data_IF_540077804885
#
_entry.id   IF_540077804885
#
_cell.length_a   1.000
_cell.length_b   1.000
_cell.length_c   1.000
_cell.angle_alpha   90.00
_cell.angle_beta   90.00
_cell.angle_gamma   90.00
#
_symmetry.space_group_name_H-M   'P 1'
#
loop_
_entity.id
_entity.type
_entity.pdbx_description
1 polymer ?
#
# COMPACT_ATOMS: atom_id res chain seq x y z
N UNK A 1 10.85 -18.87 -16.43
CA UNK A 1 10.25 -17.57 -15.94
C UNK A 1 10.78 -16.68 -14.83
N UNK A 2 10.39 -15.61 -15.06
CA UNK A 2 10.37 -14.35 -14.04
C UNK A 2 9.37 -14.00 -13.15
N UNK A 3 9.10 -13.86 -11.95
CA UNK A 3 7.82 -13.19 -11.25
C UNK A 3 8.17 -11.89 -10.53
N UNK A 4 7.74 -10.45 -10.93
CA UNK A 4 9.00 -10.04 -10.45
C UNK A 4 7.78 -8.72 -9.82
N UNK A 5 7.79 -7.93 -8.72
CA UNK A 5 7.06 -6.21 -8.12
C UNK A 5 7.63 -5.31 -8.84
N UNK A 6 7.36 -4.32 -9.68
CA UNK A 6 8.03 -2.97 -9.95
C UNK A 6 7.82 -2.16 -9.08
N UNK A 7 7.88 -1.96 -7.79
CA UNK A 7 8.05 -1.15 -7.20
C UNK A 7 8.70 0.00 -7.40
N UNK A 8 10.39 0.28 -8.20
CA UNK A 8 11.04 1.00 -9.01
C UNK A 8 11.07 0.32 -10.60
N UNK A 9 10.47 0.98 -11.40
CA UNK A 9 10.19 0.21 -12.90
C UNK A 9 11.24 0.94 -13.40
N UNK A 10 11.82 2.00 -13.16
CA UNK A 10 13.03 2.63 -13.92
C UNK A 10 14.25 1.46 -13.40
N UNK A 11 14.63 0.98 -12.44
CA UNK A 11 15.77 -0.10 -11.58
C UNK A 11 15.46 -0.95 -12.52
N UNK A 12 14.07 -1.44 -12.89
CA UNK A 12 14.02 -2.93 -13.65
C UNK A 12 13.82 -2.96 -15.00
N UNK A 13 14.22 -1.50 -15.71
CA UNK A 13 14.53 -1.61 -17.39
C UNK A 13 15.15 -2.50 -17.75
N UNK A 14 16.74 -2.25 -17.62
CA UNK A 14 17.79 -3.10 -17.60
C UNK A 14 17.97 -4.66 -17.81
N UNK A 15 17.13 -4.69 -16.29
CA UNK A 15 17.40 -6.63 -15.82
C UNK A 15 16.29 -7.37 -16.63
N UNK A 16 14.74 -6.28 -17.00
CA UNK A 16 13.83 -6.95 -17.33
C UNK A 16 14.06 -7.21 -19.37
N UNK A 17 14.76 -6.19 -19.84
CA UNK A 17 15.55 -6.15 -21.02
C UNK A 17 16.31 -7.27 -21.68
N UNK A 18 17.02 -7.26 -20.15
CA UNK A 18 18.18 -8.96 -20.78
C UNK A 18 17.02 -10.13 -20.57
N UNK A 19 16.14 -10.21 -19.64
CA UNK A 19 15.66 -11.24 -20.12
C UNK A 19 14.28 -11.55 -21.31
N UNK A 20 14.37 -10.39 -21.28
CA UNK A 20 13.33 -10.59 -22.81
C UNK A 20 14.17 -10.77 -23.77
N UNK A 21 15.88 -10.32 -24.19
CA UNK A 21 16.65 -10.88 -25.09
C UNK A 21 17.07 -12.20 -24.83
N UNK A 22 16.81 -12.52 -23.45
CA UNK A 22 16.96 -14.10 -23.23
C UNK A 22 15.90 -14.97 -23.47
N UNK A 23 14.45 -14.77 -24.22
CA UNK A 23 13.81 -15.62 -24.15
C UNK A 23 13.31 -16.10 -22.99
N UNK A 24 12.59 -14.97 -21.74
CA UNK A 24 12.58 -15.76 -20.40
C UNK A 24 11.46 -14.70 -20.10
N UNK A 25 10.47 -15.71 -19.91
CA UNK A 25 9.21 -15.12 -19.74
C UNK A 25 8.88 -14.01 -18.37
N UNK A 26 8.34 -12.73 -18.62
CA UNK A 26 7.85 -12.10 -17.22
C UNK A 26 6.66 -11.99 -16.84
N UNK A 27 6.37 -12.05 -15.82
CA UNK A 27 5.12 -11.75 -15.26
C UNK A 27 5.35 -10.74 -14.25
N UNK A 28 4.48 -9.40 -13.86
CA UNK A 28 4.78 -8.64 -13.02
C UNK A 28 3.60 -8.82 -12.06
N UNK A 29 3.71 -8.55 -11.14
CA UNK A 29 2.82 -8.83 -9.70
C UNK A 29 2.90 -7.49 -8.49
N UNK A 30 1.95 -7.15 -8.05
CA UNK A 30 1.93 -6.26 -7.12
C UNK A 30 1.85 -4.67 -6.93
N UNK A 31 2.86 -4.49 -7.56
CA UNK A 31 3.20 -2.74 -8.01
C UNK A 31 3.36 -2.59 -9.26
N UNK A 32 3.56 -1.38 -10.26
CA UNK A 32 3.91 -0.98 -11.34
C UNK A 32 2.96 -1.84 -12.56
N UNK A 33 1.58 -1.68 -12.59
CA UNK A 33 0.27 -2.45 -13.52
C UNK A 33 0.74 -1.73 -14.48
N UNK A 34 0.66 -0.24 -14.61
CA UNK A 34 0.73 0.67 -15.45
C UNK A 34 2.36 0.56 -16.66
N UNK A 35 3.56 0.11 -16.05
CA UNK A 35 4.32 -0.13 -16.46
C UNK A 35 4.68 -1.53 -17.06
N UNK A 36 4.12 -2.20 -16.84
CA UNK A 36 4.49 -3.96 -16.81
C UNK A 36 3.88 -4.49 -18.45
N UNK A 37 3.62 -4.02 -19.13
CA UNK A 37 3.57 -4.22 -20.39
C UNK A 37 4.66 -3.16 -21.27
N UNK A 38 4.77 -2.08 -21.06
CA UNK A 38 6.00 -1.12 -21.47
C UNK A 38 7.73 -1.97 -21.15
N UNK A 39 7.74 -3.02 -20.00
CA UNK A 39 8.76 -3.67 -20.37
C UNK A 39 8.64 -4.90 -20.14
N UNK A 40 7.94 -5.37 -21.19
CA UNK A 40 7.89 -6.44 -21.92
C UNK A 40 7.35 -8.04 -20.84
N UNK A 41 6.61 -7.07 -19.86
CA UNK A 41 5.90 -8.36 -19.42
C UNK A 41 4.91 -8.96 -19.79
N UNK A 42 4.32 -9.96 -19.81
CA UNK A 42 3.20 -10.99 -20.63
C UNK A 42 2.19 -10.40 -20.13
N UNK A 43 2.18 -10.43 -18.70
CA UNK A 43 0.76 -9.69 -17.71
C UNK A 43 1.34 -9.03 -16.46
N UNK A 44 0.35 -8.43 -15.99
CA UNK A 44 -0.22 -8.06 -14.23
C UNK A 44 -0.49 -9.16 -13.70
N UNK A 45 -0.02 -9.49 -12.52
CA UNK A 45 -0.91 -9.97 -11.52
C UNK A 45 -1.04 -9.48 -10.02
N UNK A 46 -2.33 -8.35 -10.10
CA UNK A 46 -2.27 -7.74 -8.82
C UNK A 46 -3.55 -7.02 -8.75
N UNK A 47 -3.66 -5.69 -8.40
CA UNK A 47 -4.71 -4.79 -8.07
C UNK A 47 -4.03 -3.23 -8.76
N UNK A 48 -5.13 -2.78 -9.13
CA UNK A 48 -5.17 -1.34 -9.36
C UNK A 48 -4.75 -0.48 -8.45
N UNK A 49 -3.66 -0.28 -8.21
CA UNK A 49 -3.73 0.77 -6.74
C UNK A 49 -4.18 2.32 -6.55
N UNK A 50 -4.14 2.87 -7.36
CA UNK A 50 -4.71 3.69 -7.63
C UNK A 50 -6.64 3.72 -7.53
N UNK A 51 -7.13 2.87 -7.81
CA UNK A 51 -8.83 2.20 -7.66
C UNK A 51 -8.46 1.45 -6.01
N UNK A 52 -7.60 0.66 -5.55
CA UNK A 52 -7.82 -0.05 -4.12
C UNK A 52 -7.60 1.73 -3.19
N UNK A 53 -6.71 2.78 -3.66
CA UNK A 53 -6.27 4.02 -2.37
C UNK A 53 -7.80 4.79 -2.86
N UNK A 54 -8.39 4.89 -3.93
CA UNK A 54 -9.82 5.71 -3.71
C UNK A 54 -10.81 5.09 -3.27
N UNK A 55 -11.49 3.33 -3.43
CA UNK A 55 -11.98 2.87 -2.65
C UNK A 55 -11.75 3.26 -0.65
N UNK A 56 -10.51 2.66 -0.72
CA UNK A 56 -9.99 2.98 0.88
C UNK A 56 -10.21 4.38 1.21
N UNK A 57 -9.79 5.84 0.27
CA UNK A 57 -10.71 7.09 0.53
C UNK A 57 -11.62 7.57 0.86
N UNK A 58 -12.66 6.52 0.26
CA UNK A 58 -14.42 6.96 -0.11
C UNK A 58 -14.81 6.21 1.12
N UNK A 59 -13.91 4.91 1.96
CA UNK A 59 -15.00 4.58 2.91
C UNK A 59 -14.05 5.43 4.27
N UNK A 60 -13.30 6.06 4.39
CA UNK A 60 -12.66 7.05 5.55
C UNK A 60 -13.85 7.86 5.33
N UNK A 61 -14.16 8.51 3.97
CA UNK A 61 -14.84 9.80 4.05
C UNK A 61 -16.28 9.39 4.57
N UNK A 62 -16.86 8.18 4.43
CA UNK A 62 -18.27 7.57 4.92
C UNK A 62 -17.91 7.86 6.43
N UNK A 63 -16.65 7.27 6.87
CA UNK A 63 -16.49 7.24 8.50
C UNK A 63 -16.20 8.80 9.10
N UNK A 64 -16.11 10.38 7.93
CA UNK A 64 -16.46 11.08 8.82
C UNK A 64 -14.72 11.90 9.05
N UNK A 65 -13.81 11.23 7.92
CA UNK A 65 -12.53 11.77 7.90
C UNK A 65 -12.39 12.73 6.92
N UNK A 66 -12.20 13.77 7.00
CA UNK A 66 -11.47 14.56 5.95
C UNK A 66 -9.96 15.60 6.03
N UNK A 67 -9.26 15.20 7.10
CA UNK A 67 -8.17 15.07 7.19
C UNK A 67 -7.21 14.08 7.17
N UNK A 68 -6.37 13.18 6.23
CA UNK A 68 -5.67 12.08 6.49
C UNK A 68 -4.40 11.77 6.19
N UNK A 69 -3.72 12.21 7.11
CA UNK A 69 -2.28 10.89 6.75
C UNK A 69 -2.35 10.05 5.99
N UNK A 70 -1.78 9.72 4.48
CA UNK A 70 -1.66 8.25 3.98
C UNK A 70 0.06 7.98 3.94
N UNK A 71 0.80 7.26 5.01
CA UNK A 71 1.72 6.44 5.30
C UNK A 71 2.59 5.44 4.14
N UNK A 72 3.25 5.95 3.72
CA UNK A 72 4.38 5.35 2.79
C UNK A 72 5.44 5.11 3.45
N UNK A 73 5.47 3.49 3.90
CA UNK A 73 6.62 2.88 4.08
C UNK A 73 7.74 2.60 3.34
N UNK A 74 7.81 2.80 2.08
CA UNK A 74 9.02 3.01 1.18
C UNK A 74 8.68 3.48 -0.41
N UNK A 75 9.60 4.94 0.58
CA UNK A 75 9.32 5.91 -0.31
C UNK A 75 10.15 5.29 -1.37
N UNK A 76 9.40 6.37 -3.00
CA UNK A 76 9.62 5.68 -3.91
C UNK A 76 9.32 4.28 -4.82
N UNK A 77 8.63 3.67 -3.84
CA UNK A 77 7.19 2.41 -4.44
C UNK A 77 6.22 3.23 -5.39
N UNK A 78 6.57 3.34 -6.61
CA UNK A 78 5.15 3.66 -7.00
C UNK A 78 3.81 3.19 -6.90
N UNK A 79 3.54 1.71 -6.36
CA UNK A 79 2.68 1.23 -6.14
C UNK A 79 1.70 1.78 -4.63
N UNK A 80 2.47 2.47 -3.47
CA UNK A 80 2.24 3.03 -2.58
C UNK A 80 1.94 4.83 -2.74
N UNK A 81 2.78 5.15 -3.75
CA UNK A 81 2.15 6.87 -3.70
C UNK A 81 0.73 6.50 -4.62
N UNK A 82 0.52 6.05 -5.71
CA UNK A 82 -0.73 4.80 -6.26
C UNK A 82 -1.64 5.31 -5.47
N UNK A 83 -1.34 4.82 -4.41
CA UNK A 83 -2.48 3.92 -3.22
C UNK A 83 -2.73 5.69 -2.25
N UNK A 84 -2.25 6.34 -2.01
CA UNK A 84 -2.17 7.76 -1.47
C UNK A 84 -2.56 8.82 -2.71
N UNK A 85 -2.22 8.95 -3.83
CA UNK A 85 -3.30 9.55 -5.30
C UNK A 85 -4.54 9.36 -4.71
N UNK A 86 -5.06 7.93 -5.20
CA UNK A 86 -6.06 7.22 -5.21
C UNK A 86 -7.15 7.40 -3.83
N UNK A 87 -6.24 7.61 -2.93
CA UNK A 87 -7.17 7.58 -1.31
C UNK A 87 -7.14 9.58 -1.09
N UNK A 88 -6.64 9.96 -2.23
CA UNK A 88 -6.99 11.41 -2.14
C UNK A 88 -8.00 11.84 -2.88
N UNK A 89 -8.00 11.16 -4.13
CA UNK A 89 -9.54 11.37 -4.94
C UNK A 89 -10.55 10.86 -4.42
N UNK A 90 -10.32 10.06 -3.46
CA UNK A 90 -11.71 8.93 -2.92
C UNK A 90 -12.55 9.67 -1.62
N UNK A 91 -11.56 10.40 -0.75
CA UNK A 91 -11.60 11.15 0.67
C UNK A 91 -12.43 12.12 -0.03
N UNK A 92 -12.00 13.22 -0.77
CA UNK A 92 -12.45 14.54 -1.73
C UNK A 92 -12.17 15.42 -0.59
N UNK A 93 -11.37 15.15 0.16
CA UNK A 93 -10.44 16.23 1.70
C UNK A 93 -9.24 16.40 1.59
N UNK A 94 -8.15 16.97 2.24
CA UNK A 94 -6.95 16.93 2.86
C UNK A 94 -6.63 15.63 2.87
N UNK A 95 -5.39 14.94 1.70
CA UNK A 95 -4.68 14.00 2.51
C UNK A 95 -3.15 14.64 2.31
N UNK A 96 -2.15 14.41 3.17
CA UNK A 96 -0.37 14.54 3.20
C UNK A 96 -0.17 12.92 3.39
N UNK A 97 0.89 13.48 2.90
CA UNK A 97 1.86 11.45 2.49
C UNK A 97 3.13 11.86 3.94
N UNK A 98 3.12 11.02 4.75
CA UNK A 98 3.65 10.88 5.81
C UNK A 98 4.75 9.90 5.59
N UNK A 99 6.56 9.89 4.58
CA UNK A 99 7.06 8.91 4.27
C UNK A 99 8.14 8.45 6.06
N UNK A 100 8.06 7.13 5.88
CA UNK A 100 8.77 6.78 7.06
C UNK A 100 9.60 5.41 6.62
N UNK A 101 10.33 4.50 7.13
CA UNK A 101 10.81 3.67 6.76
C UNK A 101 10.32 1.95 7.85
N UNK A 102 10.31 1.05 6.74
CA UNK A 102 9.40 0.01 7.26
C UNK A 102 10.35 -1.02 8.01
N UNK A 103 11.86 -0.60 7.86
CA UNK A 103 12.41 -1.43 8.95
C UNK A 103 12.80 -0.76 9.92
N UNK A 104 11.99 0.46 10.09
CA UNK A 104 12.18 1.22 11.59
C UNK A 104 10.60 1.80 11.58
N UNK A 105 9.60 0.35 12.44
CA UNK A 105 8.70 0.59 12.76
C UNK A 105 8.12 1.48 14.18
N UNK A 106 9.22 1.38 14.74
CA UNK A 106 8.97 2.08 16.56
C UNK A 106 9.64 3.82 15.38
N UNK A 107 10.23 4.18 14.91
CA UNK A 107 10.60 5.16 14.49
C UNK A 107 9.01 6.01 13.08
N UNK A 108 7.89 4.78 12.82
CA UNK A 108 7.33 5.15 12.18
C UNK A 108 5.98 5.36 13.39
N UNK A 109 6.12 4.75 13.80
CA UNK A 109 5.12 5.18 15.10
C UNK A 109 5.56 6.38 16.05
N UNK A 110 6.55 6.48 16.00
CA UNK A 110 6.77 8.44 16.41
C UNK A 110 6.76 9.16 15.50
N UNK A 111 6.75 9.07 14.15
CA UNK A 111 6.78 10.03 13.08
C UNK A 111 4.92 10.45 13.17
N UNK A 112 4.39 9.35 12.90
CA UNK A 112 2.67 9.72 12.81
C UNK A 112 2.39 10.47 14.21
N UNK A 113 2.55 9.11 15.32
CA UNK A 113 2.41 10.17 16.88
C UNK A 113 2.57 12.03 16.55
N UNK A 114 3.47 12.11 15.94
CA UNK A 114 3.92 13.55 16.13
C UNK A 114 3.16 14.42 15.46
N UNK A 115 2.87 13.82 13.85
CA UNK A 115 2.22 14.70 12.78
C UNK A 115 0.84 14.81 13.68
N UNK A 116 0.40 13.54 14.46
CA UNK A 116 -1.08 13.84 15.30
C UNK A 116 -1.83 14.84 16.34
N UNK A 117 -0.01 15.19 16.89
CA UNK A 117 0.35 16.38 18.03
C UNK A 117 0.13 17.88 17.12
N UNK A 118 0.92 17.68 16.14
CA UNK A 118 1.43 18.95 15.29
C UNK A 118 0.25 19.86 14.86
N UNK A 119 -0.56 18.63 14.38
CA UNK A 119 -1.80 19.08 13.87
C UNK A 119 -3.25 18.29 14.09
N UNK A 120 -3.89 18.42 15.15
CA UNK A 120 -4.74 18.12 15.99
C UNK A 120 -6.31 17.88 14.99
N UNK A 121 -5.93 18.83 13.84
CA UNK A 121 -7.32 18.55 12.89
C UNK A 121 -7.08 16.94 12.39
N UNK A 122 -6.14 16.65 11.86
CA UNK A 122 -5.80 15.29 11.66
C UNK A 122 -7.01 14.59 11.95
N UNK A 123 -7.19 13.88 11.31
CA UNK A 123 -8.53 12.72 11.88
C UNK A 123 -8.52 11.79 11.21
N UNK A 124 -7.59 11.36 9.97
CA UNK A 124 -7.58 9.77 9.61
C UNK A 124 -5.90 9.45 9.27
N UNK A 125 -5.90 7.97 9.56
CA UNK A 125 -4.72 7.57 9.46
C UNK A 125 -4.74 6.21 8.22
N UNK A 126 -4.19 6.70 7.02
CA UNK A 126 -4.18 5.20 5.84
C UNK A 126 -2.89 4.43 6.21
N UNK A 127 -2.45 3.52 6.88
CA UNK A 127 -1.27 2.54 6.83
C UNK A 127 -1.57 2.26 5.30
N UNK A 128 -0.20 1.48 4.38
CA UNK A 128 0.34 0.76 3.23
C UNK A 128 0.61 -0.34 4.26
N UNK A 129 0.76 -0.47 5.20
CA UNK A 129 1.50 -2.23 5.49
C UNK A 129 0.78 -2.69 7.10
N UNK A 130 0.53 -3.62 7.15
CA UNK A 130 -0.11 -4.45 8.49
C UNK A 130 0.95 -3.94 9.62
N UNK A 131 2.00 -4.02 9.77
CA UNK A 131 2.80 -3.65 10.75
C UNK A 131 2.84 -1.82 11.04
N UNK A 132 2.83 -0.96 10.41
CA UNK A 132 2.49 0.16 10.30
C UNK A 132 1.29 0.67 10.58
N UNK A 133 0.33 -0.04 10.12
CA UNK A 133 -1.50 -0.05 10.49
C UNK A 133 -1.66 -0.48 11.77
N UNK A 134 -0.77 -1.38 12.95
CA UNK A 134 -1.08 -1.82 14.09
C UNK A 134 -0.09 -0.37 14.82
N UNK A 135 1.21 -0.32 14.53
CA UNK A 135 1.90 0.91 15.00
C UNK A 135 1.05 2.46 15.20
N UNK A 136 0.06 2.67 14.37
CA UNK A 136 -0.74 3.63 14.22
C UNK A 136 -1.67 3.69 14.95
N UNK A 137 -2.14 2.15 15.77
CA UNK A 137 -3.01 2.45 17.26
C UNK A 137 -1.85 2.85 17.87
N UNK A 138 -1.27 2.72 18.39
CA UNK A 138 0.09 2.53 20.00
C UNK A 138 0.10 4.63 19.22
N UNK A 139 0.68 4.90 18.30
CA UNK A 139 0.84 6.34 18.19
C UNK A 139 -0.35 7.25 18.11
N UNK A 140 -1.67 6.54 17.89
CA UNK A 140 -2.73 7.47 18.27
C UNK A 140 -3.07 7.32 20.18
N UNK A 141 -2.94 6.44 20.33
CA UNK A 141 -3.06 6.27 22.00
C UNK A 141 -1.87 7.15 22.38
N UNK A 142 -0.78 7.28 22.29
CA UNK A 142 0.58 7.99 22.78
C UNK A 142 0.13 9.80 22.34
N UNK A 143 -0.88 10.06 21.17
CA UNK A 143 -1.23 11.48 20.85
C UNK A 143 -2.41 12.03 21.38
N UNK A 144 -3.14 11.01 21.99
CA UNK A 144 -4.70 11.01 22.48
C UNK A 144 -5.55 11.37 21.17
N UNK A 145 -5.17 10.71 20.52
CA UNK A 145 -6.01 11.58 18.87
C UNK A 145 -7.17 10.08 18.72
N UNK A 146 -7.91 10.53 18.29
CA UNK A 146 -9.62 9.85 17.76
C UNK A 146 -9.70 9.51 16.58
N UNK A 147 -8.58 10.09 15.74
CA UNK A 147 -8.10 9.31 14.50
C UNK A 147 -8.83 7.98 14.18
N UNK A 148 -9.35 7.89 12.85
CA UNK A 148 -9.63 6.70 12.17
C UNK A 148 -8.59 5.98 12.10
N UNK A 149 -8.46 4.84 11.42
CA UNK A 149 -7.23 4.35 11.28
C UNK A 149 -7.37 3.02 10.18
N UNK A 150 -7.34 3.43 8.73
CA UNK A 150 -7.18 1.79 7.92
C UNK A 150 -5.94 1.44 7.29
N UNK A 151 -5.94 0.52 7.12
CA UNK A 151 -4.70 -0.31 6.47
C UNK A 151 -4.84 -0.62 5.33
N UNK A 152 -3.89 -1.46 4.39
CA UNK A 152 -3.78 -2.78 3.50
C UNK A 152 -3.07 -3.46 4.19
N UNK A 153 -3.68 -4.79 3.70
CA UNK A 153 -3.33 -6.15 3.53
C UNK A 153 -3.43 -6.83 5.52
N UNK A 154 -3.67 -8.03 5.34
CA UNK A 154 -4.45 -8.74 6.29
C UNK A 154 -2.97 -9.64 7.40
N UNK A 155 -3.25 -9.28 8.72
CA UNK A 155 -2.39 -10.34 9.80
C UNK A 155 -2.79 -10.25 11.17
N UNK A 156 -2.84 -11.22 11.65
CA UNK A 156 -3.34 -11.62 12.79
C UNK A 156 -3.33 -10.58 13.93
N UNK A 157 -2.42 -9.13 13.69
CA UNK A 157 -2.58 -8.12 15.00
C UNK A 157 -3.68 -7.28 14.39
N UNK A 158 -3.77 -7.42 12.63
CA UNK A 158 -5.01 -6.23 11.96
C UNK A 158 -6.24 -6.84 12.18
N UNK A 159 -6.50 -8.08 12.31
CA UNK A 159 -7.39 -8.77 12.21
C UNK A 159 -7.60 -8.58 13.94
N UNK A 160 -7.09 -8.53 14.93
CA UNK A 160 -7.68 -8.45 16.38
C UNK A 160 -8.25 -6.71 16.23
N UNK A 161 -7.01 -5.83 15.94
CA UNK A 161 -7.21 -4.60 15.72
C UNK A 161 -8.60 -4.12 15.12
N UNK A 162 -9.15 -5.25 13.99
CA UNK A 162 -10.43 -4.99 13.43
C UNK A 162 -11.84 -5.28 14.08
N UNK A 163 -11.61 -6.22 15.16
CA UNK A 163 -12.27 -6.91 15.87
C UNK A 163 -12.97 -6.49 17.43
N UNK A 164 -11.54 -5.45 17.69
CA UNK A 164 -11.94 -4.62 18.71
C UNK A 164 -12.08 -3.22 18.03
N UNK A 165 -12.69 -2.87 17.16
CA UNK A 165 -12.36 -1.49 16.58
C UNK A 165 -11.23 -0.15 16.61
N UNK A 166 -10.21 -0.27 16.76
CA UNK A 166 -8.72 0.22 16.86
C UNK A 166 -8.39 0.52 15.30
N UNK A 167 -8.67 -0.29 14.39
CA UNK A 167 -8.76 -0.02 13.14
C UNK A 167 -10.15 -0.23 12.14
N UNK A 168 -10.29 0.25 11.67
CA UNK A 168 -11.91 0.81 10.94
C UNK A 168 -11.85 -0.38 9.81
N UNK A 169 -10.81 -0.69 9.07
CA UNK A 169 -10.60 -1.94 7.88
C UNK A 169 -9.70 -2.15 7.62
N UNK A 170 -9.49 -3.29 6.88
CA UNK A 170 -8.00 -3.17 5.65
C UNK A 170 -8.38 -3.62 4.26
N UNK A 171 -7.69 -2.95 3.57
CA UNK A 171 -7.41 -3.46 2.14
C UNK A 171 -6.65 -4.60 2.01
N UNK A 172 -7.84 -5.77 1.70
CA UNK A 172 -6.95 -7.12 1.49
C UNK A 172 -6.50 -7.24 -0.78
N UNK A 173 -5.41 -7.33 -0.74
CA UNK A 173 -4.82 -7.27 -2.10
C UNK A 173 -4.40 -8.63 -2.51
N UNK A 174 -5.14 -9.82 -1.61
CA UNK A 174 -4.68 -11.06 -2.19
C UNK A 174 -3.44 -11.61 -2.49
N UNK A 175 -2.60 -11.80 -1.54
CA UNK A 175 -1.26 -11.64 -1.75
C UNK A 175 -0.68 -13.25 -2.34
N UNK A 176 -1.68 -13.98 -1.63
CA UNK A 176 -1.62 -15.78 -2.20
C UNK A 176 -1.86 -15.48 -3.60
N UNK A 177 -2.82 -15.08 -4.00
CA UNK A 177 -3.16 -14.96 -5.32
C UNK A 177 -2.34 -14.29 -6.47
N UNK A 178 -1.91 -13.57 -6.07
CA UNK A 178 -0.45 -12.59 -6.37
C UNK A 178 0.37 -13.59 -7.05
N UNK A 179 1.08 -14.50 -5.74
CA UNK A 179 2.03 -15.32 -5.26
C UNK A 179 2.29 -16.71 -6.43
N UNK A 180 0.38 -17.52 -6.21
CA UNK A 180 0.43 -18.51 -6.97
C UNK A 180 -0.08 -18.17 -8.40
N UNK A 181 -0.98 -17.26 -8.80
CA UNK A 181 -1.48 -17.36 -10.52
C UNK A 181 -0.13 -17.28 -11.31
N UNK A 182 0.97 -15.97 -11.42
CA UNK A 182 1.80 -15.99 -12.09
C UNK A 182 2.48 -17.08 -12.58
N UNK A 183 2.65 -18.33 -11.45
CA UNK A 183 3.53 -19.47 -11.59
C UNK A 183 2.84 -20.40 -12.39
N UNK A 184 1.37 -20.30 -12.32
CA UNK A 184 0.50 -21.28 -12.76
C UNK A 184 0.47 -20.67 -14.35
N UNK A 185 -0.03 -19.50 -14.32
CA UNK A 185 0.66 -18.62 -15.91
C UNK A 185 1.88 -19.14 -16.98
N UNK A 186 3.06 -18.88 -16.21
CA UNK A 186 3.84 -19.24 -17.07
C UNK A 186 4.50 -20.66 -17.02
N UNK A 187 3.37 -21.51 -15.84
CA UNK A 187 3.99 -23.06 -16.42
C UNK A 187 2.81 -23.30 -18.15
N UNK A 188 2.18 -22.58 -17.92
CA UNK A 188 0.83 -22.92 -19.14
C UNK A 188 1.52 -22.28 -20.15
N UNK A 189 1.77 -21.23 -20.28
CA UNK A 189 3.11 -20.32 -21.13
C UNK A 189 4.05 -21.26 -22.15
N UNK A 190 4.82 -22.17 -21.25
CA UNK A 190 5.64 -23.09 -21.85
C UNK A 190 5.03 -24.03 -23.25
#
# INVERSE_FOLDING_TARGET
>A
GIVVSLANPDAMREPLASAEEAGIPVITINSGENESASLGAITHVGQTETVAGQGAGEQLAEAGVTNLICVIHEPGNIGLEQRCEGATEGLGGTVENLQVDINDVAGAQTAIQSSLQADPSINGVLALNPAIGVAAVDALAGAGSQAQIATFDLSGDVVSAIEDGSILFAVDQQQYLQGYVPIVLLKLYQ
#
